data_IF_448739351878
#
_entry.id   IF_448739351878
#
_cell.length_a   1.000
_cell.length_b   1.000
_cell.length_c   1.000
_cell.angle_alpha   90.00
_cell.angle_beta   90.00
_cell.angle_gamma   90.00
#
_symmetry.space_group_name_H-M   'P 1'
#
loop_
_entity.id
_entity.type
_entity.pdbx_description
1 polymer ?
#
# COMPACT_ATOMS: atom_id res chain seq x y z
N UNK A 1 -3.59 -8.34 1.04
CA UNK A 1 -3.99 -9.02 2.76
C UNK A 1 -2.89 -8.92 3.97
N UNK A 2 -1.39 -9.15 3.87
CA UNK A 2 -0.72 -9.07 5.25
C UNK A 2 -0.50 -7.42 4.95
N UNK A 3 0.13 -6.33 3.79
CA UNK A 3 -0.03 -5.25 3.90
C UNK A 3 -0.54 -4.57 5.03
N UNK A 4 -1.98 -4.73 4.51
CA UNK A 4 -3.35 -3.78 5.56
C UNK A 4 -3.45 -4.19 6.72
N UNK A 5 -3.15 -5.34 7.48
CA UNK A 5 -2.61 -6.08 9.01
C UNK A 5 -1.79 -5.22 9.30
N UNK A 6 -0.48 -5.53 8.60
CA UNK A 6 0.32 -4.51 9.28
C UNK A 6 0.13 -3.14 9.47
N UNK A 7 -0.37 -2.48 8.61
CA UNK A 7 -1.13 -1.13 8.44
C UNK A 7 -1.79 -0.58 9.99
N UNK A 8 -2.59 -1.98 10.64
CA UNK A 8 -3.46 -1.59 11.68
C UNK A 8 -2.48 -1.26 13.21
N UNK A 9 -1.53 -1.36 12.48
CA UNK A 9 -0.07 -1.16 13.92
C UNK A 9 0.62 -0.09 14.18
N UNK A 10 0.48 0.95 14.65
CA UNK A 10 1.12 2.40 14.43
C UNK A 10 2.87 2.47 14.15
N UNK A 11 3.13 1.40 14.76
CA UNK A 11 4.89 1.28 14.15
C UNK A 11 5.10 0.69 12.76
N UNK A 12 4.40 0.04 12.61
CA UNK A 12 4.61 -0.73 11.07
C UNK A 12 3.79 0.03 9.82
N UNK A 13 2.82 0.95 10.44
CA UNK A 13 2.58 2.10 9.56
C UNK A 13 3.43 2.92 9.55
N UNK A 14 3.79 3.56 10.41
CA UNK A 14 5.37 4.75 10.42
C UNK A 14 6.29 4.66 9.36
N UNK A 15 6.88 2.80 9.83
CA UNK A 15 7.65 2.44 8.79
C UNK A 15 7.25 2.59 7.19
N UNK A 16 5.81 2.17 6.82
CA UNK A 16 5.34 2.03 5.86
C UNK A 16 5.45 3.27 4.95
N UNK A 17 4.80 4.39 5.75
CA UNK A 17 4.68 6.18 5.76
C UNK A 17 5.83 6.74 5.32
N UNK A 18 7.00 6.45 5.72
CA UNK A 18 8.02 7.11 5.66
C UNK A 18 9.68 6.04 5.22
N UNK A 19 9.01 5.03 4.47
CA UNK A 19 9.85 4.12 3.32
C UNK A 19 9.80 4.94 2.06
N UNK A 20 10.84 4.92 1.17
CA UNK A 20 11.19 5.63 -0.22
C UNK A 20 10.10 4.71 -1.17
N UNK A 21 9.67 3.60 -0.68
CA UNK A 21 8.81 2.68 -1.36
C UNK A 21 7.40 3.32 -1.29
N UNK A 22 7.28 4.21 -0.38
CA UNK A 22 5.79 4.20 -0.30
C UNK A 22 4.72 4.97 -1.42
N UNK A 23 5.80 6.09 -2.31
CA UNK A 23 5.17 6.39 -3.28
C UNK A 23 4.68 5.25 -4.85
N UNK A 24 5.22 4.03 -4.33
CA UNK A 24 5.00 3.13 -5.35
C UNK A 24 3.67 2.79 -5.59
N UNK A 25 2.82 3.03 -4.18
CA UNK A 25 1.62 3.10 -4.38
C UNK A 25 0.71 3.30 -5.57
N UNK A 26 1.01 4.84 -5.72
CA UNK A 26 0.50 5.03 -6.80
C UNK A 26 0.82 4.88 -8.25
N UNK A 27 1.86 3.92 -8.54
CA UNK A 27 2.33 3.42 -10.01
C UNK A 27 1.52 1.74 -9.51
N UNK A 28 0.83 1.76 -8.41
CA UNK A 28 0.24 0.02 -8.33
C UNK A 28 -1.13 0.57 -8.66
N UNK A 29 -1.73 1.71 -8.07
CA UNK A 29 -3.04 1.89 -8.79
C UNK A 29 -3.33 2.34 -9.50
N UNK A 30 -2.19 2.44 -10.97
CA UNK A 30 -2.21 3.17 -12.25
C UNK A 30 -2.05 1.94 -12.96
N UNK A 31 -2.40 0.46 -12.58
CA UNK A 31 -1.87 -0.70 -13.20
C UNK A 31 -3.38 -0.96 -14.05
N UNK A 32 -3.39 -1.67 -14.90
CA UNK A 32 -4.25 -1.98 -16.12
C UNK A 32 -5.07 -3.35 -15.56
N UNK A 33 -3.96 -3.90 -14.65
CA UNK A 33 -5.19 -5.06 -13.76
C UNK A 33 -5.95 -5.07 -12.43
N UNK A 34 -7.17 -4.78 -13.02
CA UNK A 34 -7.88 -4.15 -11.84
C UNK A 34 -7.61 -4.65 -10.60
N UNK A 35 -7.97 -6.08 -10.72
CA UNK A 35 -7.56 -6.75 -9.26
C UNK A 35 -6.15 -6.10 -8.37
N UNK A 36 -4.96 -6.03 -8.52
CA UNK A 36 -3.74 -5.29 -8.42
C UNK A 36 -4.40 -3.83 -7.94
N UNK A 37 -4.55 -3.17 -9.33
CA UNK A 37 -5.08 -1.66 -8.76
C UNK A 37 -6.34 -1.46 -7.79
N UNK A 38 -6.89 -2.50 -7.24
CA UNK A 38 -8.18 -2.00 -6.61
C UNK A 38 -7.43 -2.30 -5.21
N UNK A 39 -6.56 -3.40 -5.33
CA UNK A 39 -6.19 -3.93 -3.83
C UNK A 39 -5.11 -2.48 -3.40
N UNK A 40 -4.56 -2.46 -4.37
CA UNK A 40 -3.30 -1.02 -3.77
C UNK A 40 -3.83 0.03 -3.45
N UNK A 41 -5.46 0.18 -4.05
CA UNK A 41 -6.32 1.24 -3.44
C UNK A 41 -6.48 1.01 -2.15
N UNK A 42 -7.06 0.13 -1.58
CA UNK A 42 -7.82 -0.39 -0.81
C UNK A 42 -6.59 -0.27 0.32
N UNK A 43 -5.44 -0.26 0.47
CA UNK A 43 -4.40 0.04 1.42
C UNK A 43 -3.50 1.07 1.31
N UNK A 44 -3.86 2.10 0.18
CA UNK A 44 -3.27 3.58 1.04
C UNK A 44 -4.55 4.29 1.80
#
# INVERSE_FOLDING_TARGET
TMLRECARYEALAKIMLHSDYFFNFFNYVEVSTFDIASDAFSTF
#
